data_IF_810479884628
#
_entry.id   IF_810479884628
#
_cell.length_a   1.000
_cell.length_b   1.000
_cell.length_c   1.000
_cell.angle_alpha   90.00
_cell.angle_beta   90.00
_cell.angle_gamma   90.00
#
_symmetry.space_group_name_H-M   'P 1'
#
loop_
_entity.id
_entity.type
_entity.pdbx_description
1 polymer ?
#
# COMPACT_ATOMS: atom_id res chain seq x y z
N UNK A 1 -4.78 17.24 4.23
CA UNK A 1 -4.28 16.86 5.54
C UNK A 1 -3.01 16.24 5.15
N UNK A 2 -2.13 16.47 6.37
CA UNK A 2 -0.85 15.80 6.22
C UNK A 2 -1.14 14.46 7.07
N UNK A 3 -0.47 13.55 6.60
CA UNK A 3 -0.15 12.46 7.06
C UNK A 3 0.56 12.08 8.48
N UNK A 4 -0.19 11.56 9.42
CA UNK A 4 0.02 11.45 10.34
C UNK A 4 1.27 10.17 11.01
N UNK A 5 2.68 10.46 10.07
CA UNK A 5 3.69 9.46 9.80
C UNK A 5 5.02 10.17 9.92
N UNK A 6 6.53 9.73 10.32
CA UNK A 6 7.78 10.61 10.53
C UNK A 6 8.16 10.38 9.06
N UNK A 7 8.73 11.51 8.80
CA UNK A 7 9.38 11.70 7.51
C UNK A 7 10.01 10.54 6.25
N UNK A 8 10.86 10.15 6.85
CA UNK A 8 11.84 9.02 7.02
C UNK A 8 10.77 8.22 6.10
N UNK A 9 9.59 7.49 7.10
CA UNK A 9 8.79 6.40 6.67
C UNK A 9 7.87 6.75 5.47
N UNK A 10 7.12 8.02 5.49
CA UNK A 10 6.88 8.65 4.51
C UNK A 10 7.41 8.37 3.63
N UNK A 11 8.93 8.39 3.25
CA UNK A 11 8.86 8.52 1.88
C UNK A 11 9.53 7.08 1.43
N UNK A 12 9.72 6.40 2.34
CA UNK A 12 10.45 5.19 2.05
C UNK A 12 9.06 4.27 1.46
N UNK A 13 7.89 4.40 2.09
CA UNK A 13 6.29 3.90 1.88
C UNK A 13 5.87 5.11 0.85
N UNK A 14 6.33 6.15 0.31
CA UNK A 14 6.03 6.48 -0.71
C UNK A 14 4.57 7.27 -0.54
N UNK A 15 4.31 7.32 0.87
CA UNK A 15 2.70 7.88 0.90
C UNK A 15 2.35 9.22 0.33
N UNK A 16 1.25 8.85 -0.08
CA UNK A 16 0.50 10.49 -0.72
C UNK A 16 -0.82 10.50 -0.23
N UNK A 17 -1.43 11.26 0.70
CA UNK A 17 -3.18 11.45 0.78
C UNK A 17 -3.48 12.85 -0.15
N UNK A 18 -4.40 12.11 -1.16
CA UNK A 18 -4.70 13.50 -2.08
C UNK A 18 -5.99 13.48 -2.84
N UNK A 19 -7.36 14.44 -2.30
CA UNK A 19 -8.48 13.54 -2.91
C UNK A 19 -9.42 13.14 -2.16
N UNK A 20 -9.07 12.41 -0.86
CA UNK A 20 -9.54 11.38 -0.16
C UNK A 20 -8.86 10.03 -0.88
N UNK A 21 -7.77 9.73 -1.72
CA UNK A 21 -7.18 8.54 -2.17
C UNK A 21 -5.76 8.61 -1.26
N UNK A 22 -5.89 6.91 -1.23
CA UNK A 22 -4.23 7.32 -0.22
C UNK A 22 -3.49 6.24 -1.43
N UNK A 23 -2.21 7.36 -1.93
CA UNK A 23 -1.33 6.67 -2.57
C UNK A 23 -0.45 5.87 -1.37
N UNK A 24 0.52 4.64 -2.10
CA UNK A 24 1.46 3.23 -1.43
C UNK A 24 1.60 3.20 -2.26
N UNK A 25 3.43 3.56 -2.32
CA UNK A 25 4.13 2.75 -3.24
C UNK A 25 5.55 2.82 -2.23
N UNK A 26 5.83 2.03 -1.98
CA UNK A 26 6.52 1.33 -0.80
C UNK A 26 7.98 1.16 -1.97
N UNK A 27 9.30 1.47 -1.71
CA UNK A 27 11.02 1.41 -2.19
C UNK A 27 10.53 -0.28 -1.96
N UNK A 28 10.86 -1.41 -2.85
CA UNK A 28 10.83 -2.56 -3.01
C UNK A 28 12.46 -3.22 -3.08
N UNK A 29 13.67 -1.93 -2.80
CA UNK A 29 14.97 -2.35 -2.90
C UNK A 29 14.68 -2.32 -0.95
N UNK A 30 13.82 -1.67 -0.42
CA UNK A 30 14.23 -1.86 0.66
C UNK A 30 13.08 -3.10 1.36
N UNK A 31 13.85 -4.55 1.45
CA UNK A 31 12.85 -5.57 2.19
C UNK A 31 12.32 -5.93 3.67
N UNK A 32 13.29 -4.70 4.45
CA UNK A 32 13.00 -4.63 5.74
C UNK A 32 12.04 -3.27 6.43
N UNK A 33 11.12 -2.63 5.07
CA UNK A 33 10.33 -1.88 5.78
C UNK A 33 9.45 -2.03 6.78
N UNK A 34 9.83 -1.22 7.78
CA UNK A 34 8.65 -1.31 9.19
C UNK A 34 7.44 -1.15 8.75
N UNK A 35 6.39 -2.22 9.22
CA UNK A 35 5.32 -1.83 9.03
C UNK A 35 4.76 -0.61 9.88
N UNK A 36 4.07 -0.14 9.53
CA UNK A 36 2.76 1.22 9.74
C UNK A 36 1.50 0.81 10.51
N UNK A 37 1.61 0.73 11.66
CA UNK A 37 0.48 0.34 12.54
C UNK A 37 -0.41 2.15 12.78
N UNK A 38 -1.65 1.79 12.87
CA UNK A 38 -2.73 3.09 12.67
C UNK A 38 -2.14 4.37 11.69
N UNK A 39 -1.77 3.79 11.02
CA UNK A 39 -1.89 5.15 9.90
C UNK A 39 -3.04 6.17 9.38
N UNK A 40 -3.13 7.48 10.22
CA UNK A 40 -3.94 7.97 10.04
C UNK A 40 -4.35 8.99 8.80
N UNK A 41 -5.52 8.81 7.87
CA UNK A 41 -5.62 8.99 6.44
C UNK A 41 -7.06 9.77 6.82
N UNK A 42 -7.11 10.82 6.73
CA UNK A 42 -8.22 11.63 7.47
C UNK A 42 -9.43 10.74 8.43
N UNK A 43 -10.38 10.34 8.05
CA UNK A 43 -10.87 9.72 9.28
C UNK A 43 -10.87 8.38 9.46
N UNK A 44 -9.94 7.74 8.63
CA UNK A 44 -9.49 6.44 8.67
C UNK A 44 -8.49 6.18 9.21
N UNK A 45 -8.28 4.96 9.87
CA UNK A 45 -6.94 4.55 10.21
C UNK A 45 -7.36 3.23 9.66
N UNK A 46 -5.65 3.33 8.97
CA UNK A 46 -5.27 1.71 8.11
C UNK A 46 -3.67 1.33 8.78
N UNK A 47 -3.63 0.18 8.87
CA UNK A 47 -1.84 -0.82 8.95
C UNK A 47 -1.75 -1.21 7.74
N UNK A 48 -0.23 -0.95 7.61
CA UNK A 48 0.11 -0.86 5.87
C UNK A 48 1.39 -2.12 6.75
N UNK A 49 1.55 -3.12 5.43
CA UNK A 49 2.88 -3.98 5.81
C UNK A 49 3.57 -4.72 4.71
N UNK A 50 4.74 -4.55 4.43
CA UNK A 50 5.07 -4.65 3.33
C UNK A 50 6.04 -6.26 3.51
N UNK A 51 5.99 -7.64 2.37
CA UNK A 51 7.14 -8.39 2.55
C UNK A 51 7.51 -8.52 0.64
N UNK A 52 8.71 -8.45 1.02
CA UNK A 52 9.26 -8.96 -0.15
C UNK A 52 10.18 -10.48 -0.12
N UNK A 53 9.90 -10.84 -0.97
CA UNK A 53 10.45 -12.35 -1.40
C UNK A 53 10.78 -12.32 -2.80
N UNK A 54 11.87 -13.78 -3.26
CA UNK A 54 11.89 -13.80 -4.70
C UNK A 54 10.96 -14.07 -5.47
N UNK A 55 10.62 -13.25 -6.47
CA UNK A 55 9.75 -13.42 -7.85
C UNK A 55 8.43 -12.62 -7.11
N UNK A 56 8.23 -12.45 -5.65
CA UNK A 56 6.84 -11.69 -5.37
C UNK A 56 7.46 -9.93 -4.15
N UNK A 57 6.63 -9.32 -4.14
CA UNK A 57 6.28 -8.38 -3.74
C UNK A 57 5.12 -8.13 -3.34
N UNK A 58 4.44 -8.43 -1.79
CA UNK A 58 3.38 -8.21 -1.39
C UNK A 58 3.35 -6.85 -0.35
N UNK A 59 2.11 -6.12 -0.70
CA UNK A 59 1.84 -5.03 0.21
C UNK A 59 0.05 -5.18 0.85
N UNK A 60 -0.13 -5.58 2.51
CA UNK A 60 -0.91 -5.82 2.82
C UNK A 60 -1.37 -4.39 3.41
N UNK A 61 -2.62 -4.11 3.58
CA UNK A 61 -3.74 -3.02 3.85
C UNK A 61 -4.41 -3.42 4.81
N UNK A 62 -4.70 -3.23 6.15
CA UNK A 62 -5.90 -3.03 6.83
C UNK A 62 -6.53 -2.01 7.60
N UNK A 63 -7.81 -1.90 7.19
CA UNK A 63 -8.72 -0.45 7.99
C UNK A 63 -9.06 -1.30 9.00
N UNK A 64 -8.56 -0.05 10.37
CA UNK A 64 -8.49 -0.27 11.60
C UNK A 64 -9.84 0.10 12.35
N UNK A 65 -9.82 1.02 11.67
CA UNK A 65 -11.34 2.20 12.17
C UNK A 65 -11.97 3.08 10.75
N UNK A 66 -13.19 3.72 11.18
CA UNK A 66 -13.36 4.84 10.41
C UNK A 66 -14.22 4.33 8.91
N UNK A 67 -13.96 5.32 8.29
CA UNK A 67 -15.17 4.71 6.90
C UNK A 67 -13.68 4.05 5.73
N UNK A 68 -14.57 3.53 5.36
CA UNK A 68 -13.78 2.79 3.85
C UNK A 68 -13.10 3.64 3.18
N UNK A 69 -11.66 3.83 3.11
CA UNK A 69 -10.95 4.68 1.87
C UNK A 69 -10.15 3.86 0.56
N UNK A 70 -10.50 4.57 -0.32
CA UNK A 70 -9.94 4.23 -1.59
C UNK A 70 -8.39 4.37 -1.26
N UNK A 71 -7.68 3.14 -1.72
CA UNK A 71 -5.86 3.17 -1.92
C UNK A 71 -5.79 2.76 -3.64
N UNK A 72 -4.49 3.17 -3.33
CA UNK A 72 -3.82 3.10 -5.18
C UNK A 72 -2.50 2.63 -4.76
N UNK A 73 -2.38 1.53 -4.72
CA UNK A 73 -0.88 0.95 -4.37
C UNK A 73 -0.11 0.54 -5.99
N UNK A 74 1.28 0.55 -5.90
CA UNK A 74 2.25 0.43 -7.33
C UNK A 74 3.66 0.16 -6.38
N UNK A 75 4.28 -0.08 -7.43
CA UNK A 75 5.81 -0.60 -6.93
C UNK A 75 6.97 0.23 -7.94
N UNK A 76 7.34 1.27 -7.08
CA UNK A 76 8.21 2.42 -8.19
C UNK A 76 9.37 1.16 -8.52
N UNK A 77 9.93 1.74 -9.81
CA UNK A 77 11.11 0.96 -10.54
C UNK A 77 10.85 -0.71 -10.61
N UNK A 78 9.87 -0.90 -10.75
CA UNK A 78 9.43 -2.02 -10.84
C UNK A 78 8.15 -2.17 -12.32
N UNK A 79 8.86 -3.48 -12.86
CA UNK A 79 7.52 -3.67 -14.01
C UNK A 79 7.17 -5.15 -13.88
N UNK A 80 5.85 -5.16 -13.31
CA UNK A 80 5.78 -6.33 -12.46
C UNK A 80 5.10 -7.05 -13.78
N UNK A 81 5.20 -8.67 -13.87
CA UNK A 81 4.30 -9.54 -15.31
C UNK A 81 3.07 -9.76 -14.79
N UNK A 82 2.50 -9.56 -13.45
CA UNK A 82 1.15 -9.56 -12.72
C UNK A 82 1.28 -8.63 -11.60
N UNK A 83 -0.04 -8.50 -11.35
CA UNK A 83 -0.38 -7.94 -10.47
C UNK A 83 -1.58 -7.92 -9.88
N UNK A 84 -2.01 -8.78 -8.53
CA UNK A 84 -3.24 -8.99 -8.01
C UNK A 84 -4.04 -8.16 -6.50
N UNK A 85 -4.93 -8.50 -6.18
CA UNK A 85 -5.59 -8.01 -5.25
C UNK A 85 -6.66 -8.97 -4.28
N UNK A 86 -6.22 -9.43 -3.23
CA UNK A 86 -6.58 -10.50 -2.76
C UNK A 86 -6.65 -11.87 -3.98
N UNK A 87 -5.56 -12.31 -4.78
CA UNK A 87 -5.24 -13.35 -5.70
C UNK A 87 -6.40 -13.07 -6.54
N UNK A 88 -6.77 -12.45 -6.61
CA UNK A 88 -7.59 -11.65 -8.46
C UNK A 88 -6.99 -11.08 -9.33
N UNK A 89 -6.30 -11.35 -10.26
CA UNK A 89 -5.43 -10.27 -11.40
C UNK A 89 -6.51 -9.13 -11.53
N UNK A 90 -5.09 -7.59 -11.69
CA UNK A 90 -5.71 -7.25 -12.04
C UNK A 90 -4.85 -6.01 -13.11
N UNK A 91 -6.02 -5.39 -14.10
CA UNK A 91 -5.05 -4.89 -15.52
C UNK A 91 -4.00 -4.11 -15.19
N UNK A 92 -2.93 -3.81 -15.78
CA UNK A 92 -1.80 -2.92 -15.03
C UNK A 92 -0.66 -3.06 -14.16
N UNK A 93 0.04 -2.18 -14.06
CA UNK A 93 0.70 -2.45 -13.21
C UNK A 93 0.80 -1.57 -11.73
N UNK A 94 -0.51 -0.94 -11.62
CA UNK A 94 -0.63 -0.35 -10.60
C UNK A 94 -2.17 -1.37 -9.43
N UNK A 95 -2.61 -1.76 -8.69
CA UNK A 95 -3.92 -1.99 -7.58
C UNK A 95 -4.69 -0.95 -7.48
N UNK A 96 -6.03 -0.49 -7.49
CA UNK A 96 -7.17 0.32 -7.05
C UNK A 96 -7.82 -0.44 -6.48
N UNK A 97 -8.01 0.14 -4.70
CA UNK A 97 -9.34 -0.60 -3.98
C UNK A 97 -9.69 0.20 -2.92
N UNK A 98 -10.67 -0.53 -2.84
CA UNK A 98 -11.97 0.48 -2.11
C UNK A 98 -11.04 -0.79 -0.41
N UNK A 99 -10.37 -0.22 0.59
CA UNK A 99 -10.25 -0.98 1.93
C UNK A 99 -11.03 -0.75 2.74
N UNK A 100 -11.88 -1.75 2.98
CA UNK A 100 -13.06 -1.90 3.72
C UNK A 100 -12.49 -2.50 5.23
N UNK A 101 -12.07 -3.86 5.04
CA UNK A 101 -11.09 -4.67 6.06
C UNK A 101 -9.66 -5.31 5.58
N UNK A 102 -9.55 -6.15 5.35
CA UNK A 102 -8.18 -6.65 5.45
C UNK A 102 -7.82 -6.74 4.03
N UNK A 103 -6.90 -6.42 2.88
CA UNK A 103 -6.52 -6.57 1.58
C UNK A 103 -5.21 -6.83 1.53
N UNK A 104 -4.37 -7.98 0.81
CA UNK A 104 -3.08 -8.02 0.20
C UNK A 104 -2.95 -7.56 -1.79
N UNK A 105 -2.50 -6.78 -1.60
CA UNK A 105 -1.89 -6.22 -3.10
C UNK A 105 -0.32 -7.53 -3.54
N UNK A 106 -0.29 -7.84 -4.41
CA UNK A 106 0.94 -8.43 -4.28
C UNK A 106 1.39 -8.23 -6.06
N UNK A 107 2.60 -7.71 -6.25
CA UNK A 107 3.28 -7.55 -7.74
C UNK A 107 4.48 -8.81 -7.97
N UNK A 108 4.11 -9.75 -8.95
CA UNK A 108 4.75 -10.50 -9.81
C UNK A 108 6.06 -10.37 -10.39
N UNK A 109 7.00 -10.71 -10.65
CA UNK A 109 8.25 -10.50 -11.11
C UNK A 109 9.39 -11.11 -11.89
#
# INVERSE_FOLDING_TARGET
MPLDVPEPLRLAWGLRLSGGVLEVAPDPSRADLPALHRLRCGRTLVDLAMRSRPGRVSVRLARRFGPPLTVRVSLPGSQPVQVTVDEQPVHGARAALLVEGEHEVAFYR
#
